data_IF_783575453360
#
_entry.id   IF_783575453360
#
_cell.length_a   1.000
_cell.length_b   1.000
_cell.length_c   1.000
_cell.angle_alpha   90.00
_cell.angle_beta   90.00
_cell.angle_gamma   90.00
#
_symmetry.space_group_name_H-M   'P 1'
#
loop_
_entity.id
_entity.type
_entity.pdbx_description
1 polymer ?
#
# COMPACT_ATOMS: atom_id res chain seq x y z
N UNK A 1 -2.34 -8.75 15.01
CA UNK A 1 -1.59 -7.60 14.03
C UNK A 1 -1.68 -6.26 14.69
N UNK A 2 -1.07 -5.68 14.94
CA UNK A 2 -1.39 -4.37 15.34
C UNK A 2 -0.57 -3.38 13.79
N UNK A 3 -0.20 -2.25 13.85
CA UNK A 3 0.01 -1.30 12.73
C UNK A 3 2.23 -1.81 12.70
N UNK A 4 2.68 -2.09 14.10
CA UNK A 4 4.22 -2.43 14.28
C UNK A 4 3.82 -4.05 13.07
N UNK A 5 3.61 -5.00 13.65
CA UNK A 5 3.50 -5.96 12.92
C UNK A 5 3.07 -5.45 11.77
N UNK A 6 2.33 -5.34 10.75
CA UNK A 6 2.20 -4.69 9.32
C UNK A 6 3.24 -4.00 9.05
N UNK A 7 4.17 -3.19 9.52
CA UNK A 7 5.56 -2.80 9.26
C UNK A 7 6.71 -3.10 9.07
N UNK A 8 6.39 -4.25 10.10
CA UNK A 8 7.47 -5.02 10.18
C UNK A 8 7.63 -6.34 9.17
N UNK A 9 6.05 -6.71 8.89
CA UNK A 9 6.30 -7.66 7.60
C UNK A 9 5.97 -6.85 6.29
N UNK A 10 6.21 -5.41 5.94
CA UNK A 10 6.05 -5.19 4.72
C UNK A 10 6.50 -5.42 3.53
N UNK A 11 7.64 -5.71 3.94
CA UNK A 11 8.55 -6.89 3.23
C UNK A 11 7.43 -7.97 2.01
N UNK A 12 6.66 -8.06 3.20
CA UNK A 12 6.20 -9.83 2.78
C UNK A 12 5.19 -9.51 1.93
N UNK A 13 4.50 -7.95 1.24
CA UNK A 13 3.54 -7.33 0.46
C UNK A 13 3.91 -8.32 -0.88
N UNK A 14 2.96 -9.01 -1.58
CA UNK A 14 2.76 -9.20 -2.52
C UNK A 14 1.58 -9.26 -2.96
N UNK A 15 1.47 -8.93 -4.73
CA UNK A 15 0.13 -8.94 -5.33
C UNK A 15 0.13 -10.47 -6.29
N UNK A 16 -1.06 -10.38 -6.96
CA UNK A 16 -0.97 -11.17 -8.67
C UNK A 16 -1.03 -10.47 -9.14
N UNK A 17 -0.39 -10.93 -10.60
CA UNK A 17 -0.37 -10.28 -12.08
C UNK A 17 -1.83 -9.42 -12.35
N UNK A 18 -2.68 -9.78 -12.00
CA UNK A 18 -4.04 -9.33 -12.24
C UNK A 18 -4.38 -8.38 -11.46
N UNK A 19 -3.50 -8.63 -10.06
CA UNK A 19 -3.60 -7.31 -8.92
C UNK A 19 -2.89 -6.25 -9.18
N UNK A 20 -1.33 -6.35 -9.85
CA UNK A 20 -0.66 -5.36 -10.23
C UNK A 20 -1.53 -4.56 -11.55
N UNK A 21 -2.23 -5.03 -12.45
CA UNK A 21 -3.05 -4.43 -13.65
C UNK A 21 -4.45 -3.73 -12.87
N UNK A 22 -5.01 -3.95 -11.57
CA UNK A 22 -6.13 -3.64 -10.67
C UNK A 22 -5.65 -2.00 -10.54
N UNK A 23 -4.28 -2.26 -9.76
CA UNK A 23 -4.01 -1.40 -8.82
C UNK A 23 -3.54 -0.13 -9.57
N UNK A 24 -2.52 -0.67 -10.49
CA UNK A 24 -2.38 0.39 -11.95
C UNK A 24 -3.57 1.36 -12.70
N UNK A 25 -4.22 0.52 -12.78
CA UNK A 25 -5.97 1.25 -13.32
C UNK A 25 -6.08 1.73 -12.52
N UNK A 26 -6.58 1.56 -11.26
CA UNK A 26 -6.89 2.72 -10.70
C UNK A 26 -6.15 3.61 -9.82
N UNK A 27 -5.35 3.12 -9.20
CA UNK A 27 -3.90 4.72 -8.88
C UNK A 27 -4.02 5.60 -10.32
N UNK A 28 -4.02 4.98 -11.67
CA UNK A 28 -3.30 5.56 -12.60
C UNK A 28 -1.36 5.46 -12.54
N UNK A 29 -1.22 4.94 -12.40
CA UNK A 29 0.54 4.33 -11.98
C UNK A 29 1.12 3.99 -13.48
N UNK A 30 2.08 4.83 -13.78
CA UNK A 30 3.36 4.52 -14.52
C UNK A 30 4.33 4.06 -14.33
N UNK A 31 4.49 2.99 -13.30
CA UNK A 31 5.18 2.28 -12.94
C UNK A 31 5.27 0.94 -13.06
N UNK A 32 6.00 0.43 -13.36
CA UNK A 32 6.37 -1.62 -13.41
C UNK A 32 5.86 -2.48 -12.31
N UNK A 33 6.43 -1.03 -11.55
CA UNK A 33 6.54 -1.75 -9.85
C UNK A 33 5.90 -1.37 -9.00
N UNK A 34 4.54 -2.21 -9.09
CA UNK A 34 3.77 -0.88 -8.01
C UNK A 34 4.17 -1.84 -6.52
N UNK A 35 4.32 -3.29 -6.53
CA UNK A 35 3.95 -3.41 -5.03
C UNK A 35 5.27 -2.30 -4.48
N UNK A 36 6.78 -2.13 -5.06
CA UNK A 36 7.36 -1.29 -4.48
C UNK A 36 6.87 -0.25 -4.54
N UNK A 37 6.30 0.45 -5.33
CA UNK A 37 5.11 1.78 -4.96
C UNK A 37 4.17 2.00 -4.17
N UNK A 38 3.54 0.65 -3.49
CA UNK A 38 2.87 0.66 -2.60
C UNK A 38 3.46 0.44 -1.19
N UNK A 39 4.19 -0.30 -1.01
CA UNK A 39 5.34 -0.10 0.19
C UNK A 39 5.88 0.88 0.39
N UNK A 40 6.38 1.58 -0.86
CA UNK A 40 6.74 3.03 -0.04
C UNK A 40 5.97 4.15 0.49
N UNK A 41 4.62 3.91 -0.29
CA UNK A 41 3.39 4.95 0.39
C UNK A 41 3.12 4.33 1.89
N UNK A 42 2.84 2.66 2.41
CA UNK A 42 2.80 2.50 3.55
C UNK A 42 3.71 2.71 4.47
N UNK A 43 5.11 2.93 4.40
CA UNK A 43 6.14 3.61 5.09
C UNK A 43 6.31 5.19 5.12
N UNK A 44 5.67 5.60 4.10
CA UNK A 44 5.41 7.07 4.22
C UNK A 44 5.27 7.78 5.33
N UNK A 45 5.72 8.81 6.17
CA UNK A 45 5.58 9.14 7.35
C UNK A 45 4.00 10.31 7.48
N UNK A 46 3.67 10.35 6.50
CA UNK A 46 2.39 11.08 6.34
C UNK A 46 1.33 10.15 5.95
N UNK A 47 1.56 8.94 5.66
CA UNK A 47 0.79 7.69 5.80
C UNK A 47 -0.10 7.46 7.16
N UNK A 48 -1.56 7.58 7.13
CA UNK A 48 -2.48 7.33 8.10
C UNK A 48 -2.75 5.59 7.73
N UNK A 49 -2.38 5.18 8.49
CA UNK A 49 -2.92 3.71 8.70
C UNK A 49 -3.45 2.97 9.87
N UNK A 50 -4.73 2.55 9.53
CA UNK A 50 -6.02 1.92 10.21
C UNK A 50 -6.50 0.70 9.76
N UNK A 51 -7.33 -0.08 11.02
CA UNK A 51 -7.61 -1.42 10.24
C UNK A 51 -9.36 -0.76 10.80
N UNK A 52 -10.61 -1.75 9.38
CA UNK A 52 -11.54 -1.82 9.59
C UNK A 52 -11.95 -3.14 9.11
N UNK A 53 -12.51 -4.03 10.05
CA UNK A 53 -12.72 -5.39 10.33
C UNK A 53 -11.33 -5.97 10.36
N UNK A 54 -11.49 -6.89 9.21
CA UNK A 54 -9.91 -7.69 8.49
C UNK A 54 -9.60 -7.17 8.18
N UNK A 55 -9.69 -6.27 7.04
CA UNK A 55 -8.97 -4.88 6.28
C UNK A 55 -7.91 -3.74 6.58
N UNK A 56 -6.97 -3.96 6.03
CA UNK A 56 -5.56 -2.60 6.58
C UNK A 56 -6.10 -1.65 5.66
N UNK A 57 -6.40 -0.18 5.86
CA UNK A 57 -6.22 0.75 4.96
C UNK A 57 -5.15 1.42 5.22
N UNK A 58 -4.70 2.28 4.12
CA UNK A 58 -3.57 3.15 4.37
C UNK A 58 -4.23 4.95 3.35
N UNK A 59 -3.90 5.88 4.11
CA UNK A 59 -4.25 7.06 3.62
C UNK A 59 -2.98 7.74 3.78
N UNK A 60 -2.88 8.51 2.30
CA UNK A 60 -1.73 9.96 2.40
C UNK A 60 -2.49 10.98 1.87
N UNK A 61 -2.37 12.31 2.93
CA UNK A 61 -2.41 13.39 2.53
C UNK A 61 -1.77 13.85 1.44
N UNK A 62 -2.19 13.69 0.50
CA UNK A 62 -1.00 14.43 -0.51
C UNK A 62 -1.79 15.98 -0.54
N UNK A 63 -1.02 16.81 0.07
CA UNK A 63 -0.61 18.02 -0.31
C UNK A 63 -0.32 18.52 -1.81
N UNK A 64 -1.20 19.18 -2.52
CA UNK A 64 -1.37 19.66 -3.61
C UNK A 64 -0.41 20.88 -3.86
#
# INVERSE_FOLDING_TARGET
MDKEGLLFNIDKVHTTEMGIGRIKKNLKLDTDDVVEWCKNRVLDEGCNIYKQGKNWYCEIVITA
#
